data_IF_933893499191
#
_entry.id   IF_933893499191
#
_cell.length_a   1.000
_cell.length_b   1.000
_cell.length_c   1.000
_cell.angle_alpha   90.00
_cell.angle_beta   90.00
_cell.angle_gamma   90.00
#
_symmetry.space_group_name_H-M   'P 1'
#
loop_
_entity.id
_entity.type
_entity.pdbx_description
1 polymer ?
#
# COMPACT_ATOMS: atom_id res chain seq x y z
N UNK A 1 -1.36 -22.34 3.51
CA UNK A 1 -1.23 -24.07 3.35
C UNK A 1 -1.70 -23.96 2.01
N UNK A 2 -2.05 -23.10 0.98
CA UNK A 2 -2.64 -23.32 -0.04
C UNK A 2 -1.93 -22.97 -1.11
N UNK A 3 -0.14 -22.77 -1.30
CA UNK A 3 0.25 -21.59 -2.52
C UNK A 3 1.20 -22.99 -3.56
N UNK A 4 0.65 -24.45 -3.24
CA UNK A 4 1.50 -25.58 -3.94
C UNK A 4 0.89 -25.12 -5.84
N UNK A 5 -0.44 -24.68 -5.95
CA UNK A 5 -0.59 -24.75 -7.39
C UNK A 5 -0.82 -23.69 -7.99
N UNK A 6 -0.08 -22.17 -7.21
CA UNK A 6 0.00 -21.37 -7.81
C UNK A 6 1.18 -20.91 -8.75
N UNK A 7 0.61 -20.11 -9.61
CA UNK A 7 2.57 -19.62 -10.51
C UNK A 7 2.77 -18.59 -9.77
N UNK A 8 4.07 -18.32 -9.70
CA UNK A 8 5.15 -17.25 -9.48
C UNK A 8 4.66 -15.73 -9.50
N UNK A 9 3.71 -15.80 -10.60
CA UNK A 9 2.95 -14.28 -11.02
C UNK A 9 1.89 -14.32 -9.95
N UNK A 10 0.99 -15.10 -9.94
CA UNK A 10 -0.22 -15.23 -9.08
C UNK A 10 0.34 -15.18 -7.31
N UNK A 11 1.66 -15.69 -7.17
CA UNK A 11 1.65 -15.55 -5.38
C UNK A 11 2.30 -14.09 -5.66
N UNK A 12 3.16 -13.75 -6.72
CA UNK A 12 3.23 -11.77 -6.53
C UNK A 12 2.24 -11.06 -6.65
N UNK A 13 1.65 -11.31 -7.13
CA UNK A 13 0.17 -10.72 -7.19
C UNK A 13 -0.50 -10.65 -6.05
N UNK A 14 -0.50 -11.44 -5.54
CA UNK A 14 -1.28 -11.75 -4.37
C UNK A 14 -0.24 -11.17 -3.16
N UNK A 15 0.51 -10.80 -3.69
CA UNK A 15 1.55 -10.43 -2.39
C UNK A 15 1.36 -8.76 -2.84
N UNK A 16 1.29 -8.28 -3.74
CA UNK A 16 1.65 -6.91 -4.13
C UNK A 16 0.21 -6.66 -3.56
N UNK A 17 -0.70 -7.31 -3.52
CA UNK A 17 -2.27 -6.84 -3.62
C UNK A 17 -2.20 -6.36 -1.56
N UNK A 18 -1.77 -7.67 -1.21
CA UNK A 18 -1.89 -7.28 0.48
C UNK A 18 -0.70 -6.64 0.41
N UNK A 19 -0.02 -5.92 -0.06
CA UNK A 19 1.23 -5.01 0.38
C UNK A 19 0.19 -3.65 0.22
N UNK A 20 -0.46 -3.63 -0.97
CA UNK A 20 -1.20 -2.46 -1.18
C UNK A 20 -2.13 -1.87 -0.25
N UNK A 21 -2.99 -2.69 0.10
CA UNK A 21 -4.13 -2.81 1.26
C UNK A 21 -3.87 -2.75 2.86
N UNK A 22 -2.81 -3.12 3.26
CA UNK A 22 -2.02 -2.67 4.50
C UNK A 22 -1.34 -1.22 4.38
N UNK A 23 -0.44 -1.00 3.21
CA UNK A 23 -0.67 0.38 3.29
C UNK A 23 -1.78 1.56 3.12
N UNK A 24 -2.54 1.10 2.23
CA UNK A 24 -4.10 2.06 2.44
C UNK A 24 -4.59 1.39 3.63
N UNK A 25 -4.64 0.81 4.61
CA UNK A 25 -4.87 0.66 5.43
C UNK A 25 -4.16 1.90 6.72
N UNK A 26 -2.84 1.49 6.67
CA UNK A 26 -1.98 2.57 7.80
C UNK A 26 -1.76 3.70 7.25
N UNK A 27 -2.39 4.09 5.88
CA UNK A 27 -2.76 5.60 5.30
C UNK A 27 -3.95 5.75 6.17
N UNK A 28 -4.91 5.56 5.87
CA UNK A 28 -6.22 5.78 6.94
C UNK A 28 -6.24 5.88 8.12
N UNK A 29 -4.91 5.22 9.11
CA UNK A 29 -4.88 4.93 10.66
C UNK A 29 -4.46 6.62 10.51
N UNK A 30 -3.19 6.86 9.70
CA UNK A 30 -1.86 7.51 10.21
C UNK A 30 -3.24 8.82 9.93
N UNK A 31 -3.91 9.50 9.12
CA UNK A 31 -4.62 10.43 8.46
C UNK A 31 -5.49 10.99 9.58
N UNK A 32 -6.26 9.57 10.28
CA UNK A 32 -6.75 9.56 11.07
C UNK A 32 -5.92 10.24 12.66
N UNK A 33 -4.68 9.86 12.92
CA UNK A 33 -4.42 10.20 14.44
C UNK A 33 -3.56 11.74 13.90
N UNK A 34 -2.99 11.79 12.69
CA UNK A 34 -3.04 13.35 12.80
C UNK A 34 -4.26 14.19 12.59
N UNK A 35 -5.42 13.83 12.18
CA UNK A 35 -6.22 15.11 12.33
C UNK A 35 -6.35 14.88 13.97
N UNK A 36 -6.80 13.78 14.49
CA UNK A 36 -6.73 14.31 16.04
C UNK A 36 -6.06 15.21 17.28
N UNK A 37 -4.70 14.59 16.43
CA UNK A 37 -3.81 15.43 17.32
C UNK A 37 -3.78 17.29 16.67
N UNK A 38 -3.89 17.38 15.38
CA UNK A 38 -4.24 18.60 14.92
C UNK A 38 -5.38 19.49 15.41
N UNK A 39 -6.81 19.12 15.69
CA UNK A 39 -7.68 19.08 16.44
C UNK A 39 -7.61 19.78 18.05
N UNK A 40 -7.11 18.55 18.72
CA UNK A 40 -6.21 18.91 19.93
C UNK A 40 -5.23 20.23 20.24
N UNK A 41 -4.82 19.97 19.08
CA UNK A 41 -3.30 21.25 19.16
C UNK A 41 -4.17 23.00 18.65
N UNK A 42 -4.93 22.56 17.89
CA UNK A 42 -5.51 23.65 17.22
C UNK A 42 -6.24 24.06 18.90
N UNK A 43 -7.51 23.32 19.41
CA UNK A 43 -8.22 23.39 20.49
C UNK A 43 -7.20 24.22 21.56
N UNK A 44 -6.42 23.32 21.66
CA UNK A 44 -5.11 23.84 22.98
C UNK A 44 -4.59 25.42 22.28
N UNK A 45 -4.15 25.69 21.10
CA UNK A 45 -3.76 27.36 20.87
C UNK A 45 -4.97 27.79 21.37
N UNK A 46 -6.33 27.39 20.45
CA UNK A 46 -7.78 28.60 21.09
C UNK A 46 -7.88 28.86 22.25
N UNK A 47 -7.52 28.32 23.37
CA UNK A 47 -7.95 28.13 24.47
C UNK A 47 -6.93 28.95 25.28
N UNK A 48 -5.35 29.25 24.99
CA UNK A 48 -3.99 29.73 25.69
C UNK A 48 -4.34 31.14 25.80
N UNK A 49 -4.91 31.41 27.45
CA UNK A 49 -4.58 32.88 26.92
C UNK A 49 -3.60 33.78 26.66
N UNK A 50 -3.60 34.64 25.70
CA UNK A 50 -2.39 35.79 25.70
C UNK A 50 -1.14 36.43 26.94
N UNK A 51 -0.52 35.30 27.71
CA UNK A 51 0.16 35.74 28.85
C UNK A 51 1.30 36.83 28.78
N UNK A 52 2.20 37.83 29.48
CA UNK A 52 2.89 39.07 28.61
C UNK A 52 4.13 38.58 29.11
N UNK A 53 4.82 38.21 28.32
CA UNK A 53 6.26 37.80 28.21
C UNK A 53 7.27 38.47 29.04
N UNK A 54 7.01 39.17 29.58
CA UNK A 54 8.16 40.19 30.73
C UNK A 54 6.87 40.06 31.92
N UNK A 55 6.62 39.28 32.85
CA UNK A 55 5.92 39.20 33.85
C UNK A 55 6.50 38.26 34.37
N UNK A 56 7.41 37.58 35.27
CA UNK A 56 7.62 36.29 36.12
C UNK A 56 6.15 35.81 36.84
N UNK A 57 5.60 34.92 36.61
CA UNK A 57 5.96 33.41 35.92
C UNK A 57 5.83 33.46 34.60
N UNK A 58 4.81 34.04 33.97
CA UNK A 58 4.82 33.47 32.61
C UNK A 58 5.65 33.84 31.72
N UNK A 59 7.23 34.44 31.85
CA UNK A 59 8.10 34.33 30.84
C UNK A 59 8.74 33.10 30.67
N UNK A 60 8.87 32.02 31.69
CA UNK A 60 9.41 30.99 31.74
C UNK A 60 8.58 30.23 30.94
N UNK A 61 7.20 30.39 31.50
CA UNK A 61 6.36 29.31 30.71
C UNK A 61 5.49 29.59 29.56
N UNK A 62 5.93 31.03 28.60
CA UNK A 62 5.74 31.12 27.75
C UNK A 62 7.32 30.91 26.32
N UNK A 63 7.88 31.15 26.84
CA UNK A 63 9.05 30.47 26.32
C UNK A 63 8.94 29.05 26.29
N UNK A 64 8.96 28.20 27.01
CA UNK A 64 8.81 26.82 27.17
C UNK A 64 7.84 26.35 26.32
N UNK A 65 6.43 26.92 26.25
CA UNK A 65 5.54 26.40 25.42
C UNK A 65 5.73 27.06 24.17
N UNK A 66 6.26 28.09 23.64
CA UNK A 66 6.93 28.45 22.15
C UNK A 66 7.76 27.00 21.39
N UNK A 67 8.58 26.92 22.67
CA UNK A 67 9.87 25.56 22.19
C UNK A 67 9.01 24.61 22.16
N UNK A 68 8.27 24.16 22.58
CA UNK A 68 6.83 23.13 22.25
C UNK A 68 5.89 23.27 21.32
N UNK A 69 5.57 24.54 20.85
CA UNK A 69 4.90 24.24 19.57
C UNK A 69 5.73 24.20 18.82
N UNK A 70 7.06 24.81 18.55
CA UNK A 70 7.48 24.69 17.32
C UNK A 70 8.47 23.08 16.96
N UNK A 71 8.79 22.72 18.58
CA UNK A 71 9.14 21.05 18.35
C UNK A 71 7.64 20.16 17.56
N UNK A 72 5.98 20.27 17.70
CA UNK A 72 5.00 19.50 17.82
C UNK A 72 4.80 20.14 16.09
N UNK A 73 5.16 21.46 15.33
CA UNK A 73 5.11 21.78 14.32
C UNK A 73 6.39 20.90 13.23
N UNK A 74 6.98 20.84 13.73
CA UNK A 74 8.04 19.84 13.27
C UNK A 74 7.89 18.55 12.90
N UNK A 75 7.21 18.20 14.45
CA UNK A 75 6.83 16.78 13.74
C UNK A 75 5.67 16.51 13.20
N UNK A 76 4.48 17.77 12.93
CA UNK A 76 3.66 17.58 11.83
C UNK A 76 4.23 17.62 10.25
N UNK A 77 5.65 18.51 9.88
CA UNK A 77 6.03 18.72 8.83
C UNK A 77 7.07 17.42 8.28
N UNK A 78 7.56 16.49 9.42
CA UNK A 78 8.29 15.48 8.74
C UNK A 78 7.07 14.09 8.47
N UNK A 79 6.39 13.95 9.46
CA UNK A 79 4.94 13.21 9.54
C UNK A 79 4.67 13.26 8.02
N UNK A 80 3.99 14.58 7.45
CA UNK A 80 3.56 15.05 6.33
C UNK A 80 4.67 13.83 4.84
N UNK A 81 5.97 14.18 5.68
CA UNK A 81 6.93 13.52 4.24
C UNK A 81 6.51 11.85 4.25
N UNK A 82 6.46 11.69 5.76
CA UNK A 82 6.23 10.11 5.70
C UNK A 82 4.82 9.42 5.35
N UNK A 83 3.82 10.71 5.13
CA UNK A 83 2.92 10.36 4.44
C UNK A 83 3.17 10.65 3.26
N UNK A 84 3.78 11.32 2.21
CA UNK A 84 4.15 11.41 0.74
C UNK A 84 4.82 10.13 0.48
N UNK A 85 5.67 9.65 1.69
CA UNK A 85 6.53 8.44 0.90
C UNK A 85 5.43 7.00 1.07
N UNK A 86 4.44 7.34 2.00
CA UNK A 86 3.64 5.86 1.95
C UNK A 86 2.44 5.96 0.96
N UNK A 87 2.31 7.04 0.44
CA UNK A 87 1.16 7.00 -0.81
C UNK A 87 2.11 6.40 -1.98
N UNK A 88 3.25 7.28 -1.79
CA UNK A 88 3.63 6.82 -3.44
C UNK A 88 4.30 4.96 -3.12
N UNK A 89 4.64 4.58 -2.14
CA UNK A 89 4.88 3.02 -1.95
C UNK A 89 3.65 2.58 -2.06
N UNK A 90 2.25 2.99 -1.74
CA UNK A 90 1.20 3.07 -2.09
C UNK A 90 0.67 2.20 -3.60
N UNK A 91 0.95 3.47 -4.19
CA UNK A 91 1.04 3.62 -5.59
C UNK A 91 1.93 2.55 -6.09
N UNK A 92 2.95 2.16 -6.05
CA UNK A 92 4.48 1.07 -6.37
C UNK A 92 3.83 -0.09 -6.37
N UNK A 93 3.28 -0.09 -5.04
CA UNK A 93 2.49 -1.42 -5.06
C UNK A 93 1.37 -2.24 -5.81
N UNK A 94 0.20 -0.80 -5.76
CA UNK A 94 -0.92 -1.06 -6.73
C UNK A 94 -0.47 -1.04 -8.76
N UNK A 95 0.38 -0.65 -9.24
CA UNK A 95 1.30 -1.04 -10.38
C UNK A 95 1.71 -2.09 -10.45
N UNK A 96 2.51 -3.17 -9.49
CA UNK A 96 3.18 -4.33 -9.79
C UNK A 96 2.19 -5.31 -9.41
N UNK A 97 0.96 -4.82 -8.77
CA UNK A 97 -0.32 -6.04 -8.33
C UNK A 97 -0.41 -5.85 -10.40
N UNK A 98 -0.80 -4.88 -10.62
CA UNK A 98 -1.34 -5.37 -11.92
C UNK A 98 -0.76 -5.41 -13.12
N UNK A 99 1.15 -5.23 -12.71
CA UNK A 99 1.69 -5.87 -13.80
C UNK A 99 1.47 -7.68 -13.15
N UNK A 100 1.82 -7.98 -12.46
CA UNK A 100 1.53 -9.47 -11.81
C UNK A 100 0.21 -10.07 -12.20
N UNK A 101 -0.77 -9.13 -12.08
CA UNK A 101 -1.85 -9.39 -12.70
C UNK A 101 -2.17 -10.06 -14.07
N UNK A 102 -1.70 -9.26 -14.78
CA UNK A 102 -1.73 -8.97 -16.04
C UNK A 102 -0.84 -10.24 -17.10
N UNK A 103 0.24 -10.68 -16.35
CA UNK A 103 1.40 -11.48 -16.20
C UNK A 103 0.75 -13.10 -16.07
N UNK A 104 -0.39 -13.28 -14.79
CA UNK A 104 -0.73 -14.47 -14.74
C UNK A 104 -1.34 -14.75 -15.87
N UNK A 105 -2.34 -13.29 -16.38
CA UNK A 105 -3.52 -13.96 -17.39
C UNK A 105 -3.14 -14.32 -18.68
N UNK A 106 -1.46 -13.47 -19.17
CA UNK A 106 -0.96 -14.22 -20.18
C UNK A 106 -0.19 -15.56 -20.23
N UNK A 107 0.35 -16.07 -18.82
CA UNK A 107 0.61 -17.49 -18.52
C UNK A 107 -0.67 -18.25 -18.82
N UNK A 108 -1.86 -17.90 -17.79
CA UNK A 108 -2.80 -18.90 -18.42
C UNK A 108 -3.26 -19.24 -19.56
N UNK A 109 -3.59 -17.91 -20.54
CA UNK A 109 -3.72 -18.17 -21.64
C UNK A 109 -2.69 -19.08 -22.61
N UNK A 110 -1.47 -18.95 -22.33
CA UNK A 110 -0.24 -19.32 -22.99
C UNK A 110 -1.01 -21.31 -22.59
N UNK A 111 -0.79 -21.50 -21.50
CA UNK A 111 -1.14 -22.58 -21.04
C UNK A 111 -2.40 -23.21 -21.61
N UNK A 112 -3.19 -22.60 -21.36
CA UNK A 112 -4.58 -23.03 -22.07
C UNK A 112 -4.68 -23.67 -23.84
N UNK A 113 -3.82 -22.60 -24.24
CA UNK A 113 -3.25 -22.81 -25.60
C UNK A 113 -2.48 -23.89 -26.08
N UNK A 114 -1.24 -24.20 -25.21
CA UNK A 114 -0.57 -25.70 -24.98
C UNK A 114 -1.04 -26.61 -25.31
N UNK A 115 -2.17 -26.48 -24.22
CA UNK A 115 -2.83 -28.16 -23.83
C UNK A 115 -3.93 -28.11 -24.82
N UNK A 116 -4.56 -27.23 -25.66
CA UNK A 116 -5.43 -27.25 -26.28
C UNK A 116 -4.76 -27.75 -27.88
N UNK A 117 -3.69 -27.68 -28.11
CA UNK A 117 -2.68 -27.99 -29.17
C UNK A 117 -2.17 -29.71 -28.77
N UNK A 118 -1.88 -29.70 -27.97
CA UNK A 118 -1.68 -31.20 -27.09
C UNK A 118 -3.15 -31.90 -27.38
N UNK A 119 -4.10 -31.75 -26.88
CA UNK A 119 -5.43 -32.12 -26.81
C UNK A 119 -5.62 -32.98 -28.25
N UNK A 120 -5.26 -31.40 -29.21
CA UNK A 120 -5.46 -32.11 -30.71
C UNK A 120 -4.60 -32.75 -30.97
N UNK A 121 -3.41 -32.69 -30.57
CA UNK A 121 -2.17 -33.72 -31.91
C UNK A 121 -2.58 -35.07 -30.72
N UNK A 122 -2.97 -35.73 -29.64
CA UNK A 122 -3.71 -36.36 -29.60
C UNK A 122 -4.56 -36.81 -30.24
N UNK A 123 -5.69 -35.80 -29.71
CA UNK A 123 -6.79 -36.86 -30.62
C UNK A 123 -6.48 -37.15 -32.88
N UNK A 124 -5.98 -36.11 -33.07
CA UNK A 124 -5.52 -36.73 -34.96
C UNK A 124 -4.64 -37.84 -34.51
N UNK A 125 -3.35 -38.19 -33.34
CA UNK A 125 -2.83 -39.49 -33.39
C UNK A 125 -3.32 -40.70 -32.87
N UNK A 126 -4.59 -40.59 -32.07
CA UNK A 126 -5.39 -41.32 -31.59
C UNK A 126 -6.48 -42.13 -32.84
N UNK A 127 -7.21 -41.14 -33.89
CA UNK A 127 -7.82 -41.05 -34.85
C UNK A 127 -6.52 -41.91 -36.29
N UNK A 128 -5.83 -41.65 -36.47
CA UNK A 128 -4.91 -42.26 -37.09
C UNK A 128 -4.22 -43.39 -36.79
N UNK A 129 -4.03 -43.63 -35.53
CA UNK A 129 -4.46 -45.55 -34.72
C UNK A 129 -5.63 -45.90 -34.87
N UNK A 130 -6.60 -45.46 -34.94
CA UNK A 130 -7.98 -46.35 -35.17
C UNK A 130 -8.52 -46.17 -36.36
N UNK A 131 -7.86 -45.45 -37.73
CA UNK A 131 -8.45 -45.66 -38.87
C UNK A 131 -7.28 -46.37 -39.90
N UNK A 132 -6.47 -47.33 -39.38
CA UNK A 132 -6.08 -48.59 -39.58
C UNK A 132 -5.13 -48.26 -40.87
N UNK A 133 -4.46 -46.77 -41.61
CA UNK A 133 -4.02 -46.67 -42.25
C UNK A 133 -1.93 -47.05 -42.09
N UNK A 134 -1.63 -48.37 -42.58
CA UNK A 134 0.07 -49.02 -42.93
C UNK A 134 0.47 -48.65 -44.25
#
# INVERSE_FOLDING_TARGET
MFDWFKTDAEKKRDDYHELYEKLRSAISEHDKKVSEAQSAYGSYIGTVPNLSNSKIPSNDFEISREQLNEKLKRYFQLDQEKRHSLVAAKDKAYERYVHYKNLAIKEAEAERARRERELKELKERLEGLISGER
#
